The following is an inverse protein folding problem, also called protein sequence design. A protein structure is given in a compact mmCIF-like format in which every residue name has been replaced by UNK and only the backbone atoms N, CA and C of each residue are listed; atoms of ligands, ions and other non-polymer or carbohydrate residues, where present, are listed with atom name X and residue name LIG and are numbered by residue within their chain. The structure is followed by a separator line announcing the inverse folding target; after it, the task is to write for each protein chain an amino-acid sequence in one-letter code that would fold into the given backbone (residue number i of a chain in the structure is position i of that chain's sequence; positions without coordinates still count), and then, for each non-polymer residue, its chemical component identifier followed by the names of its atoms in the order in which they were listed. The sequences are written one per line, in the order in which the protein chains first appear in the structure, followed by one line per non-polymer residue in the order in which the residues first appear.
data_IF_601831938508
#
_entry.id   IF_601831938508
#
_cell.length_a   1.000
_cell.length_b   1.000
_cell.length_c   1.000
_cell.angle_alpha   90.00
_cell.angle_beta   90.00
_cell.angle_gamma   90.00
#
_symmetry.space_group_name_H-M   'P 1'
#
loop_
_entity.id
_entity.type
_entity.pdbx_description
1 polymer ?
#
# COMPACT_ATOMS: atom_id res chain seq x y z
N UNK A 1 9.30 -12.66 -8.94
CA UNK A 1 8.83 -11.74 -9.83
C UNK A 1 8.75 -10.14 -9.07
N UNK A 2 7.89 -10.26 -8.80
CA UNK A 2 6.89 -8.95 -7.71
C UNK A 2 8.42 -8.61 -6.84
N UNK A 3 9.32 -9.92 -6.26
CA UNK A 3 10.17 -8.90 -5.21
C UNK A 3 11.37 -7.51 -6.36
N UNK A 4 11.77 -8.18 -7.94
CA UNK A 4 12.38 -7.18 -8.61
C UNK A 4 11.50 -6.35 -9.14
N UNK A 5 10.50 -6.46 -9.06
CA UNK A 5 9.56 -5.25 -9.88
C UNK A 5 9.14 -4.37 -8.48
N UNK A 6 9.10 -4.33 -7.44
CA UNK A 6 8.89 -3.37 -6.54
C UNK A 6 10.21 -2.49 -6.32
N UNK A 7 10.85 -2.22 -6.85
CA UNK A 7 11.74 -0.51 -6.61
C UNK A 7 11.39 0.49 -7.34
N UNK A 8 11.39 1.24 -6.41
CA UNK A 8 10.92 2.78 -6.93
C UNK A 8 11.76 3.46 -8.34
N UNK A 9 12.53 2.81 -8.81
CA UNK A 9 13.57 3.06 -10.00
C UNK A 9 13.01 2.25 -11.18
N UNK A 10 12.03 1.47 -10.89
CA UNK A 10 11.20 0.25 -12.63
C UNK A 10 10.05 1.35 -12.87
N UNK A 11 9.70 0.89 -14.20
CA UNK A 11 8.62 1.34 -14.92
C UNK A 11 7.19 1.48 -13.72
N UNK A 12 6.49 2.66 -14.09
CA UNK A 12 5.38 2.70 -13.27
C UNK A 12 4.57 1.14 -13.56
N UNK A 13 4.25 0.76 -14.53
CA UNK A 13 3.41 -0.18 -15.23
C UNK A 13 4.25 -0.95 -14.83
N UNK A 14 4.95 -1.55 -14.25
CA UNK A 14 5.73 -2.83 -13.38
C UNK A 14 5.13 -2.95 -12.32
N UNK A 15 5.55 -1.78 -11.39
CA UNK A 15 5.13 -1.45 -10.12
C UNK A 15 3.72 -1.72 -9.80
N UNK A 16 2.86 -1.27 -10.69
CA UNK A 16 1.77 -1.30 -10.88
C UNK A 16 0.87 -2.72 -10.65
N UNK A 17 1.61 -3.72 -11.66
CA UNK A 17 1.45 -4.63 -12.15
C UNK A 17 1.95 -5.34 -10.95
N UNK A 18 3.02 -5.50 -10.63
CA UNK A 18 3.28 -6.02 -9.18
C UNK A 18 2.75 -6.08 -7.99
N UNK A 19 1.99 -4.98 -8.08
CA UNK A 19 1.02 -4.12 -6.64
C UNK A 19 -0.04 -5.31 -7.04
N UNK A 20 -1.03 -5.32 -7.77
CA UNK A 20 -1.74 -5.84 -8.49
C UNK A 20 -1.95 -7.36 -8.14
N UNK A 21 -0.77 -7.90 -8.48
CA UNK A 21 -0.44 -9.37 -8.39
C UNK A 21 -0.36 -9.54 -6.93
N UNK A 22 -0.25 -8.98 -6.27
CA UNK A 22 0.14 -9.10 -4.56
C UNK A 22 -1.02 -9.15 -4.20
N UNK A 23 -2.25 -8.45 -4.93
CA UNK A 23 -3.40 -7.74 -4.09
C UNK A 23 -4.25 -9.19 -4.49
N UNK A 24 -3.91 -9.48 -5.52
CA UNK A 24 -5.09 -10.87 -6.12
C UNK A 24 -4.86 -12.11 -5.68
N UNK A 25 -3.42 -12.11 -4.72
CA UNK A 25 -3.10 -12.93 -3.84
C UNK A 25 -3.84 -13.42 -2.68
N UNK A 26 -3.53 -12.07 -2.01
CA UNK A 26 -4.32 -11.80 -0.20
C UNK A 26 -5.41 -11.57 -0.76
N UNK A 27 -6.55 -11.14 -1.26
CA UNK A 27 -7.77 -11.21 -1.61
C UNK A 27 -8.53 -12.82 -2.02
N UNK A 28 -7.52 -13.71 -2.61
CA UNK A 28 -8.46 -14.71 -3.55
C UNK A 28 -7.88 -15.84 -2.14
N UNK A 29 -6.73 -15.74 -1.53
CA UNK A 29 -6.38 -16.29 -0.27
C UNK A 29 -5.92 -15.74 1.12
N UNK A 30 -6.83 -15.58 2.02
CA UNK A 30 -6.27 -15.01 3.07
C UNK A 30 -4.70 -15.66 3.78
N UNK A 31 -4.58 -17.21 3.73
CA UNK A 31 -3.35 -17.86 4.12
C UNK A 31 -1.94 -17.04 3.39
N UNK A 32 -2.02 -16.55 1.86
CA UNK A 32 -1.23 -15.62 1.53
C UNK A 32 -0.58 -14.93 1.92
N UNK A 33 -1.47 -14.17 3.08
CA UNK A 33 -0.79 -13.30 3.87
C UNK A 33 0.36 -13.38 4.51
N UNK A 34 1.09 -15.00 5.30
CA UNK A 34 1.87 -14.77 5.49
C UNK A 34 2.87 -15.37 4.49
N UNK A 35 2.48 -15.50 3.74
CA UNK A 35 3.63 -15.69 2.20
C UNK A 35 4.04 -14.04 2.50
N UNK A 36 3.14 -12.89 1.87
CA UNK A 36 3.65 -11.79 1.74
C UNK A 36 4.68 -10.99 2.98
N UNK A 37 4.28 -11.92 4.26
CA UNK A 37 5.36 -11.41 5.09
C UNK A 37 6.69 -11.93 5.12
N UNK A 38 6.49 -12.92 4.81
CA UNK A 38 7.63 -14.25 4.84
C UNK A 38 8.60 -13.61 3.44
N UNK A 39 8.14 -12.91 2.55
CA UNK A 39 8.50 -12.59 1.27
C UNK A 39 8.87 -11.20 1.88
N UNK A 40 9.18 -10.21 3.08
CA UNK A 40 9.44 -9.40 3.03
C UNK A 40 8.90 -7.75 2.05
N UNK A 41 7.50 -8.56 2.04
CA UNK A 41 6.81 -7.64 0.82
C UNK A 41 6.41 -6.37 1.51
N UNK A 42 5.84 -6.24 2.90
CA UNK A 42 5.19 -5.27 3.37
C UNK A 42 6.56 -4.07 3.27
N UNK A 43 7.66 -4.03 3.90
CA UNK A 43 8.81 -3.08 3.62
C UNK A 43 9.11 -2.44 2.41
N UNK A 44 8.94 -3.45 1.24
CA UNK A 44 8.79 -2.88 0.25
C UNK A 44 7.78 -2.06 -0.48
N UNK A 45 6.91 -2.48 -0.02
CA UNK A 45 5.48 -1.55 -0.61
C UNK A 45 5.19 0.06 -0.14
N UNK A 46 6.12 -0.72 1.52
CA UNK A 46 6.31 1.32 2.57
C UNK A 46 7.18 1.79 1.19
N UNK A 47 8.64 1.14 0.87
CA UNK A 47 9.44 1.89 -0.03
C UNK A 47 8.93 2.60 -1.50
N UNK A 48 7.71 1.89 -2.08
CA UNK A 48 7.17 2.26 -2.98
C UNK A 48 6.24 3.42 -2.54
N UNK A 49 5.86 3.55 -1.61
CA UNK A 49 5.15 4.87 -1.38
C UNK A 49 5.80 6.06 -1.60
N UNK A 50 7.71 5.76 -1.62
CA UNK A 50 8.25 6.71 -1.98
C UNK A 50 8.53 7.41 -3.66
N UNK A 51 7.52 6.49 -4.23
CA UNK A 51 7.23 7.21 -5.90
C UNK A 51 6.86 8.15 -5.73
N UNK A 52 7.65 9.36 -7.32
CA UNK A 52 6.36 10.23 -7.66
C UNK A 52 5.11 9.89 -8.13
N UNK A 53 4.83 8.92 -8.88
CA UNK A 53 3.69 8.31 -9.43
C UNK A 53 2.37 8.44 -8.38
N UNK A 54 1.43 9.14 -7.88
CA UNK A 54 0.15 9.47 -7.08
C UNK A 54 -0.29 7.84 -7.60
N UNK A 55 -0.38 7.31 -8.60
CA UNK A 55 -1.36 5.76 -8.78
C UNK A 55 -0.70 5.02 -8.12
N UNK A 56 0.92 4.95 -8.40
CA UNK A 56 1.60 3.99 -7.31
C UNK A 56 1.41 3.82 -5.77
N UNK A 57 1.42 5.13 -5.34
CA UNK A 57 1.34 5.70 -4.25
C UNK A 57 -0.30 5.03 -2.93
N UNK A 58 -0.82 5.24 -4.44
CA UNK A 58 -2.53 4.88 -3.80
C UNK A 58 -2.54 3.66 -4.00
N UNK A 59 -2.20 2.86 -5.17
CA UNK A 59 -2.37 1.25 -5.34
C UNK A 59 -1.19 0.87 -3.66
N UNK A 60 0.10 1.34 -3.84
CA UNK A 60 0.44 0.89 -3.09
C UNK A 60 0.01 0.87 -1.21
N UNK A 61 -1.09 1.92 -1.11
CA UNK A 61 -1.72 2.27 0.29
C UNK A 61 -2.95 1.33 0.16
N UNK A 62 -3.09 0.90 -1.06
CA UNK A 62 -4.52 0.21 -0.92
C UNK A 62 -3.58 -1.37 -0.63
N UNK A 63 -2.83 -1.65 -1.55
CA UNK A 63 -1.89 -3.43 -0.78
C UNK A 63 -1.90 -3.75 0.78
N UNK A 64 -1.38 -2.64 1.22
CA UNK A 64 -1.09 -2.83 2.59
C UNK A 64 -2.19 -2.44 3.19
N UNK A 65 -3.31 -2.22 2.97
CA UNK A 65 -4.85 -2.29 3.96
C UNK A 65 -5.21 -3.66 4.00
N UNK A 66 -5.07 -4.36 2.09
CA UNK A 66 -5.51 -5.61 2.19
C UNK A 66 -4.45 -6.77 2.78
N UNK A 67 -3.34 -6.47 3.03
CA UNK A 67 -2.21 -7.43 3.61
C UNK A 67 -2.29 -7.26 5.07
N UNK A 68 -2.54 -6.11 5.87
CA UNK A 68 -2.77 -5.97 7.43
C UNK A 68 -4.18 -6.04 8.06
N UNK A 69 -4.88 -6.44 6.59
CA UNK A 69 -6.59 -6.74 7.19
C UNK A 69 -6.10 -8.29 7.76
N UNK A 70 -7.12 -8.15 9.15
CA UNK A 70 -7.02 -9.18 9.72
C UNK A 70 -5.98 -10.25 10.06
N UNK A 71 -4.59 -9.95 9.95
CA UNK A 71 -3.43 -10.14 10.70
C UNK A 71 -2.93 -9.49 11.26
N UNK A 72 -2.44 -9.61 12.57
CA UNK A 72 -2.23 -8.68 13.69
C UNK A 72 -0.62 -8.20 13.22
N UNK A 73 0.16 -9.63 13.81
CA UNK A 73 1.48 -9.94 13.09
C UNK A 73 1.77 -9.06 12.11
N UNK A 74 0.94 -8.90 10.66
CA UNK A 74 1.51 -7.77 9.60
C UNK A 74 1.18 -6.47 10.07
N UNK A 75 0.10 -6.26 11.18
CA UNK A 75 -0.06 -4.85 11.80
C UNK A 75 1.05 -4.35 12.50
N UNK A 76 1.90 -5.33 13.36
CA UNK A 76 2.82 -5.28 13.83
C UNK A 76 4.38 -4.50 12.92
N UNK A 77 4.42 -5.48 12.13
CA UNK A 77 5.61 -4.99 10.99
C UNK A 77 4.94 -3.79 10.25
N UNK A 78 3.93 -3.31 9.74
CA UNK A 78 3.80 -2.43 9.55
C UNK A 78 3.64 -1.29 10.36
N UNK A 79 3.92 -1.11 11.74
CA UNK A 79 3.81 -0.49 12.89
C UNK A 79 5.21 0.01 13.42
N UNK A 80 5.90 -1.08 12.71
CA UNK A 80 7.22 -0.87 12.78
C UNK A 80 8.06 0.15 12.25
N UNK A 81 9.18 1.23 12.97
CA UNK A 81 9.91 2.04 12.64
C UNK A 81 9.30 3.20 12.26
N UNK A 82 9.17 4.35 10.93
CA UNK A 82 8.86 5.20 10.09
C UNK A 82 7.39 5.52 9.82
N UNK A 83 6.85 3.94 9.19
CA UNK A 83 6.10 3.78 8.33
C UNK A 83 4.62 4.33 8.45
N UNK A 84 3.71 3.90 9.56
CA UNK A 84 2.88 4.75 10.22
C UNK A 84 3.07 6.36 9.90
N UNK A 85 4.17 6.77 10.41
CA UNK A 85 4.74 8.27 9.89
C UNK A 85 4.35 8.50 8.24
N UNK A 86 4.51 8.02 7.43
CA UNK A 86 5.31 8.03 6.45
C UNK A 86 3.32 8.02 5.51
N UNK A 87 2.57 7.07 6.23
CA UNK A 87 1.43 6.91 5.62
C UNK A 87 0.65 8.25 6.33
N UNK A 88 0.54 8.45 7.57
CA UNK A 88 0.14 9.80 8.02
C UNK A 88 0.78 10.62 6.96
N UNK A 89 1.29 10.73 6.81
CA UNK A 89 2.10 12.10 6.13
C UNK A 89 1.49 12.26 4.62
N UNK A 90 1.33 11.12 4.04
CA UNK A 90 0.72 10.68 2.73
C UNK A 90 -0.75 11.24 2.91
N UNK A 91 -1.60 10.92 3.95
CA UNK A 91 -2.66 11.12 4.17
C UNK A 91 -3.09 12.90 4.50
N UNK A 92 -1.82 13.32 5.05
CA UNK A 92 -2.23 14.95 5.13
C UNK A 92 -1.37 15.35 3.84
N UNK A 93 -0.95 15.42 2.96
CA UNK A 93 -0.19 16.00 2.01
C UNK A 93 -1.36 15.59 0.55
N UNK A 94 -1.63 14.49 0.83
CA UNK A 94 -2.97 13.85 -0.87
C UNK A 94 -4.43 14.97 -0.63
N UNK A 95 -4.26 16.26 0.39
CA UNK A 95 -5.54 16.72 0.43
C UNK A 95 -5.84 17.94 -0.62
N UNK A 96 -5.65 17.24 -1.63
CA UNK A 96 -5.90 17.90 -2.68
C UNK A 96 -7.19 17.55 -3.70
N UNK A 97 -8.15 16.77 -3.35
CA UNK A 97 -9.35 16.66 -4.16
C UNK A 97 -10.31 16.09 -2.83
N UNK A 98 -9.68 15.33 -1.68
CA UNK A 98 -10.76 14.62 -0.79
C UNK A 98 -11.71 15.86 0.13
N UNK A 99 -11.20 16.92 0.51
CA UNK A 99 -11.85 18.24 0.70
C UNK A 99 -13.15 18.54 0.00
N UNK A 100 -13.04 18.45 -1.57
CA UNK A 100 -14.29 18.72 -2.62
C UNK A 100 -15.43 17.20 -2.28
N UNK A 101 -14.97 16.38 -2.31
CA UNK A 101 -16.13 15.26 -2.28
C UNK A 101 -16.57 15.19 -0.55
N UNK A 102 -15.74 15.69 0.46
CA UNK A 102 -16.53 16.23 1.90
C UNK A 102 -17.51 17.21 1.66
N UNK A 103 -17.41 18.43 0.57
CA UNK A 103 -18.11 18.86 0.55
C UNK A 103 -19.83 18.61 -0.32
N UNK A 104 -19.71 17.66 -0.89
CA UNK A 104 -20.56 16.76 -1.55
C UNK A 104 -21.93 16.07 -0.81
N UNK A 105 -20.90 15.98 0.68
CA UNK A 105 -22.45 15.08 1.10
C UNK A 105 -23.25 15.88 2.45
N UNK A 106 -24.43 15.83 1.89
CA UNK A 106 -25.51 16.55 2.79
C UNK A 106 -25.47 16.07 4.30
N UNK A 107 -25.51 17.17 4.90
CA UNK A 107 -25.50 17.04 6.45
C UNK A 107 -26.43 16.16 7.03
N UNK A 108 -26.36 15.17 7.42
CA UNK A 108 -27.35 15.15 8.62
C UNK A 108 -26.86 14.02 9.81
#
# INVERSE_FOLDING_TARGET
MARRSLYVGNAETEILQALKFIQHLCQNNPSTRHVVRNAELIPMIVDVLKSSSRRVRCKALEILRVVVEEDDDNKEILAEGDTVRTIVKFLSHEQSKEREEATYLPAL
#
